data_IF_473867205577
#
_entry.id   IF_473867205577
#
_cell.length_a   1.000
_cell.length_b   1.000
_cell.length_c   1.000
_cell.angle_alpha   90.00
_cell.angle_beta   90.00
_cell.angle_gamma   90.00
#
_symmetry.space_group_name_H-M   'P 1'
#
loop_
_entity.id
_entity.type
_entity.pdbx_description
1 polymer ?
#
# COMPACT_ATOMS: atom_id res chain seq x y z
N UNK A 1 9.48 -24.39 6.08
CA UNK A 1 8.35 -25.10 5.52
C UNK A 1 7.80 -26.39 5.47
N UNK A 2 7.12 -27.16 5.90
CA UNK A 2 6.62 -28.45 6.03
C UNK A 2 5.30 -28.19 5.63
N UNK A 3 4.56 -29.29 5.66
CA UNK A 3 2.76 -29.60 5.47
C UNK A 3 2.70 -29.23 7.19
N UNK A 4 1.48 -28.41 7.11
CA UNK A 4 1.22 -27.98 8.88
C UNK A 4 1.85 -27.24 8.82
N UNK A 5 2.55 -26.37 8.47
CA UNK A 5 3.43 -25.40 8.73
C UNK A 5 2.33 -23.67 7.89
N UNK A 6 1.75 -22.92 9.33
CA UNK A 6 1.51 -21.56 8.98
C UNK A 6 2.02 -20.98 7.70
N UNK A 7 1.82 -20.44 6.83
CA UNK A 7 2.58 -19.45 6.24
C UNK A 7 2.08 -18.24 4.88
N UNK A 8 2.40 -17.66 4.60
CA UNK A 8 1.56 -15.91 3.81
C UNK A 8 1.73 -16.37 2.46
N UNK A 9 0.47 -16.37 1.85
CA UNK A 9 0.42 -16.93 0.04
C UNK A 9 0.25 -15.10 -0.71
N UNK A 10 0.63 -15.03 -1.38
CA UNK A 10 0.35 -13.93 -2.39
C UNK A 10 0.01 -14.59 -3.58
N UNK A 11 -0.84 -13.74 -4.42
CA UNK A 11 -1.16 -13.99 -6.14
C UNK A 11 -0.51 -13.00 -6.80
N UNK A 12 -0.62 -13.17 -8.23
CA UNK A 12 -0.42 -12.16 -9.02
C UNK A 12 -1.80 -11.91 -9.85
N UNK A 13 -2.47 -11.93 -9.63
CA UNK A 13 -3.75 -11.51 -10.19
C UNK A 13 -4.35 -9.97 -9.64
N UNK A 14 -4.63 -9.22 -10.39
CA UNK A 14 -4.57 -7.98 -10.47
C UNK A 14 -5.15 -7.30 -9.26
N UNK A 15 -5.55 -8.11 -8.97
CA UNK A 15 -6.59 -7.03 -7.79
C UNK A 15 -6.10 -7.47 -6.42
N UNK A 16 -4.80 -8.65 -6.50
CA UNK A 16 -4.42 -9.43 -5.25
C UNK A 16 -2.93 -9.04 -5.32
N UNK A 17 -2.26 -7.90 -6.42
CA UNK A 17 -0.64 -8.41 -6.75
C UNK A 17 -0.40 -7.16 -5.38
N UNK A 18 1.10 -7.87 -4.43
CA UNK A 18 1.56 -7.37 -3.93
C UNK A 18 0.77 -7.54 -1.97
N UNK A 19 -0.25 -8.05 -2.10
CA UNK A 19 -1.14 -9.39 -1.01
C UNK A 19 -0.40 -10.36 -0.59
N UNK A 20 -0.29 -10.72 0.75
CA UNK A 20 0.00 -11.51 1.64
C UNK A 20 -1.42 -12.29 2.48
N UNK A 21 -1.48 -13.55 2.19
CA UNK A 21 -2.95 -13.91 3.30
C UNK A 21 -2.21 -15.00 3.87
N UNK A 22 -2.83 -15.36 5.47
CA UNK A 22 -2.14 -16.37 6.38
C UNK A 22 -3.03 -17.65 5.49
N UNK A 23 -2.22 -18.78 5.34
CA UNK A 23 -2.29 -20.10 4.91
C UNK A 23 -1.85 -21.06 5.81
N UNK A 24 -2.58 -22.24 5.80
CA UNK A 24 -1.94 -23.55 6.07
C UNK A 24 -1.23 -24.21 5.00
N UNK A 25 -0.12 -24.91 4.84
CA UNK A 25 0.88 -25.58 3.33
C UNK A 25 -0.34 -26.83 3.64
N UNK A 26 -1.03 -27.26 2.65
CA UNK A 26 -1.34 -28.77 2.98
C UNK A 26 -0.50 -29.87 2.37
N UNK A 27 -0.06 -29.14 1.00
CA UNK A 27 0.99 -30.72 0.48
C UNK A 27 2.51 -29.88 1.14
N UNK A 28 3.30 -31.39 1.33
CA UNK A 28 4.90 -31.35 1.78
C UNK A 28 5.25 -30.00 0.47
N UNK A 29 5.87 -29.63 0.76
CA UNK A 29 7.08 -28.69 -0.64
C UNK A 29 8.01 -29.55 -1.42
N UNK A 30 7.63 -29.13 -2.62
CA UNK A 30 8.33 -30.41 -3.28
C UNK A 30 10.27 -30.15 -3.67
N UNK A 31 10.64 -31.16 -3.36
CA UNK A 31 12.40 -31.26 -3.61
C UNK A 31 12.64 -30.27 -5.13
N UNK A 32 12.17 -30.48 -5.82
CA UNK A 32 12.71 -30.36 -7.30
C UNK A 32 11.08 -29.88 -7.79
N UNK A 33 11.77 -28.54 -9.14
CA UNK A 33 10.31 -28.39 -9.88
C UNK A 33 9.20 -27.45 -9.39
N UNK A 34 8.34 -27.31 -11.09
CA UNK A 34 7.53 -26.13 -10.58
C UNK A 34 6.12 -26.85 -10.53
N UNK A 35 5.70 -27.62 -9.09
CA UNK A 35 4.42 -28.13 -8.60
C UNK A 35 3.54 -27.40 -8.47
N UNK A 36 2.24 -27.37 -8.15
CA UNK A 36 1.18 -26.42 -7.56
C UNK A 36 1.36 -27.40 -6.26
N UNK A 37 1.22 -26.60 -5.17
CA UNK A 37 0.69 -26.70 -3.90
C UNK A 37 -0.81 -26.30 -2.84
N UNK A 38 -1.26 -27.09 -2.75
CA UNK A 38 -2.59 -26.80 -2.11
C UNK A 38 -2.11 -26.05 -1.13
N UNK A 39 -2.94 -25.13 -0.53
CA UNK A 39 -3.06 -24.25 0.67
C UNK A 39 -4.20 -24.27 1.16
N UNK A 40 -4.99 -23.96 2.29
CA UNK A 40 -5.62 -23.47 3.15
C UNK A 40 -5.92 -22.16 3.54
N UNK A 41 -6.41 -21.38 2.90
CA UNK A 41 -6.43 -19.70 3.00
C UNK A 41 -7.02 -19.37 4.42
N UNK A 42 -6.95 -18.58 5.43
CA UNK A 42 -7.68 -18.35 6.34
C UNK A 42 -7.69 -17.22 6.15
N UNK A 43 -9.29 -17.10 7.14
CA UNK A 43 -10.14 -16.05 6.98
C UNK A 43 -9.57 -14.91 8.35
N UNK A 44 -9.93 -13.64 8.33
CA UNK A 44 -9.46 -12.69 9.61
C UNK A 44 -9.59 -13.18 11.02
N UNK A 45 -10.64 -13.75 11.34
CA UNK A 45 -10.91 -14.42 12.22
C UNK A 45 -10.55 -15.83 12.88
N UNK A 46 -9.64 -16.40 11.41
CA UNK A 46 -9.32 -17.84 11.62
C UNK A 46 -10.55 -19.14 11.86
N UNK A 47 -11.52 -19.09 11.63
CA UNK A 47 -12.60 -19.17 12.11
C UNK A 47 -13.04 -20.17 10.48
N UNK A 48 -12.70 -20.00 9.27
CA UNK A 48 -12.49 -20.97 8.59
C UNK A 48 -11.63 -20.96 7.45
N UNK A 49 -11.62 -22.09 6.23
CA UNK A 49 -10.77 -22.06 5.51
C UNK A 49 -11.27 -22.45 3.69
N UNK A 50 -10.40 -21.81 2.91
CA UNK A 50 -10.18 -22.12 1.72
C UNK A 50 -9.55 -22.72 1.29
N UNK A 51 -9.64 -23.84 0.63
CA UNK A 51 -8.70 -25.02 -0.03
C UNK A 51 -8.50 -24.24 -1.68
N UNK A 52 -7.00 -23.56 -1.78
CA UNK A 52 -6.34 -22.94 -2.87
C UNK A 52 -4.96 -23.79 -3.14
N UNK A 53 -5.23 -23.78 -4.85
CA UNK A 53 -3.87 -23.95 -5.39
C UNK A 53 -2.51 -22.96 -5.91
N UNK A 54 -1.48 -23.19 -5.24
CA UNK A 54 -0.84 -22.15 -5.70
C UNK A 54 1.06 -22.65 -5.80
N UNK A 55 1.69 -21.78 -6.23
CA UNK A 55 3.32 -22.31 -6.69
C UNK A 55 4.17 -21.33 -5.22
N UNK A 56 4.94 -22.56 -5.05
CA UNK A 56 6.43 -22.35 -4.42
C UNK A 56 6.64 -21.19 -3.97
N UNK A 57 6.82 -20.39 -5.18
CA UNK A 57 7.46 -18.96 -5.30
C UNK A 57 6.32 -17.98 -4.88
N UNK A 58 4.89 -18.09 -4.50
CA UNK A 58 4.21 -17.40 -4.14
C UNK A 58 3.65 -17.43 -2.61
N UNK A 59 4.80 -18.20 -1.65
CA UNK A 59 4.96 -18.37 -0.07
C UNK A 59 6.12 -18.31 0.43
N UNK A 60 5.94 -17.56 1.44
CA UNK A 60 6.92 -17.23 2.61
C UNK A 60 6.43 -18.41 3.60
N UNK A 61 7.09 -18.16 4.60
CA UNK A 61 6.50 -18.44 6.40
C UNK A 61 6.45 -17.15 7.05
N UNK A 62 5.50 -17.62 7.80
CA UNK A 62 5.49 -16.52 8.83
C UNK A 62 6.40 -15.72 8.90
N UNK A 63 6.37 -13.86 8.69
CA UNK A 63 7.70 -13.00 9.41
C UNK A 63 7.66 -13.37 10.85
N UNK A 64 8.82 -13.61 11.25
CA UNK A 64 9.15 -13.68 12.69
C UNK A 64 8.95 -12.38 14.03
N UNK A 65 8.36 -12.29 14.49
CA UNK A 65 8.12 -11.01 15.23
C UNK A 65 8.99 -10.05 15.59
N UNK A 66 10.66 -10.44 15.63
CA UNK A 66 11.85 -9.81 15.93
C UNK A 66 12.02 -9.10 14.98
N UNK A 67 11.61 -9.82 13.41
CA UNK A 67 11.98 -8.62 12.50
C UNK A 67 11.48 -7.09 12.36
N UNK A 68 10.20 -6.79 13.17
CA UNK A 68 9.34 -5.79 13.83
C UNK A 68 9.95 -5.34 15.37
N UNK A 69 11.24 -4.22 15.07
CA UNK A 69 11.58 -3.39 15.96
C UNK A 69 10.49 -2.44 16.53
N UNK A 70 10.20 -2.33 17.53
CA UNK A 70 9.27 -1.54 17.76
C UNK A 70 9.24 0.37 17.46
N UNK A 71 11.02 0.36 17.34
CA UNK A 71 11.76 1.62 17.41
C UNK A 71 12.08 1.55 15.61
N UNK A 72 11.07 0.77 14.64
CA UNK A 72 10.72 0.86 13.42
C UNK A 72 10.06 2.14 12.78
N UNK A 73 10.86 3.36 13.11
CA UNK A 73 10.02 4.94 12.10
C UNK A 73 9.78 4.69 11.12
N UNK A 74 8.50 3.90 10.58
CA UNK A 74 7.66 4.23 9.14
C UNK A 74 7.90 5.97 8.50
N UNK A 75 9.62 6.01 8.32
CA UNK A 75 10.15 7.32 7.51
C UNK A 75 9.34 6.55 6.18
N UNK A 76 9.50 8.38 5.45
CA UNK A 76 9.04 8.78 3.98
C UNK A 76 9.87 7.91 3.34
N UNK A 77 9.47 7.01 2.12
CA UNK A 77 10.28 6.06 1.72
C UNK A 77 9.89 4.89 1.74
N UNK A 78 9.86 4.08 3.24
CA UNK A 78 9.74 2.92 3.65
C UNK A 78 9.03 2.08 3.21
N UNK A 79 9.48 0.77 2.58
CA UNK A 79 8.72 -0.07 2.16
C UNK A 79 7.52 -0.47 3.25
N UNK A 80 6.35 -0.98 3.29
CA UNK A 80 5.78 -1.42 4.44
C UNK A 80 4.62 -2.01 4.07
N UNK A 81 4.43 -3.27 4.59
CA UNK A 81 2.97 -3.63 4.98
C UNK A 81 1.56 -3.58 5.60
N UNK A 82 0.66 -3.29 4.66
CA UNK A 82 -0.51 -2.86 5.51
C UNK A 82 -1.45 -4.02 5.70
N UNK A 83 -1.74 -4.03 7.19
CA UNK A 83 -3.22 -4.65 7.43
C UNK A 83 -4.47 -4.49 6.69
N UNK A 84 -4.84 -4.86 6.22
CA UNK A 84 -6.34 -4.79 4.85
C UNK A 84 -7.26 -5.50 4.25
N UNK A 85 -8.60 -5.98 4.49
CA UNK A 85 -8.77 -6.66 3.58
C UNK A 85 -8.50 -8.28 4.00
N UNK A 86 -7.80 -8.33 5.13
CA UNK A 86 -8.28 -10.09 5.00
C UNK A 86 -6.50 -10.22 5.19
N UNK A 87 -5.47 -9.41 4.77
CA UNK A 87 -4.09 -9.70 4.36
C UNK A 87 -3.10 -8.59 5.05
N UNK A 88 -2.17 -8.59 4.43
CA UNK A 88 -1.06 -7.43 4.69
C UNK A 88 -0.76 -7.36 2.98
N UNK A 89 -0.89 -5.49 2.37
CA UNK A 89 -0.75 -5.19 1.35
C UNK A 89 0.84 -4.48 1.48
N UNK A 90 1.46 -4.92 0.36
CA UNK A 90 2.55 -3.70 0.38
C UNK A 90 2.45 -2.72 -0.43
N UNK A 91 2.91 -1.50 0.30
CA UNK A 91 2.75 0.03 -0.08
C UNK A 91 4.33 0.39 0.17
N UNK A 92 4.43 2.08 0.28
CA UNK A 92 5.47 2.89 0.83
C UNK A 92 4.55 3.85 1.37
N UNK A 93 5.44 3.90 2.21
CA UNK A 93 5.29 5.25 2.92
C UNK A 93 5.52 6.78 2.32
N UNK A 94 4.77 7.41 1.99
CA UNK A 94 4.70 8.92 1.56
C UNK A 94 5.08 9.96 2.35
N UNK A 95 4.26 9.85 3.47
CA UNK A 95 4.51 11.03 4.69
C UNK A 95 4.20 10.54 5.76
N UNK A 96 4.87 10.88 6.40
CA UNK A 96 4.29 10.75 8.00
C UNK A 96 3.65 12.00 8.70
N UNK A 97 2.27 11.60 9.06
CA UNK A 97 1.56 12.89 9.87
C UNK A 97 1.98 13.54 10.70
N UNK A 98 2.20 12.24 11.50
CA UNK A 98 2.42 11.94 13.23
C UNK A 98 3.19 11.03 13.57
N UNK A 99 3.62 10.63 15.00
CA UNK A 99 4.29 9.33 15.34
C UNK A 99 2.84 8.32 15.37
N UNK A 100 1.56 8.37 15.10
CA UNK A 100 0.57 7.43 15.17
C UNK A 100 0.32 7.07 13.89
N UNK A 101 0.32 8.16 13.17
CA UNK A 101 -0.63 8.18 11.56
C UNK A 101 0.38 8.55 9.99
N UNK A 102 0.34 7.72 8.98
CA UNK A 102 0.94 7.95 7.89
C UNK A 102 0.20 7.81 6.81
N UNK A 103 1.05 8.37 5.60
CA UNK A 103 0.17 7.78 4.29
C UNK A 103 0.85 6.80 3.65
N UNK A 104 0.38 5.93 2.74
CA UNK A 104 1.08 4.65 2.50
C UNK A 104 0.63 4.93 0.70
N UNK A 105 1.46 4.69 -0.32
CA UNK A 105 1.50 4.49 -1.19
C UNK A 105 1.05 2.92 -1.92
N UNK A 106 -0.21 2.47 -2.84
CA UNK A 106 0.01 1.87 -3.47
C UNK A 106 0.24 1.43 -4.61
N UNK A 107 0.99 0.64 -5.44
CA UNK A 107 1.43 0.73 -7.28
C UNK A 107 -0.30 0.25 -7.81
N UNK A 108 -0.64 -1.00 -7.24
CA UNK A 108 -1.68 -1.54 -7.71
C UNK A 108 -2.91 -2.24 -7.29
N UNK A 109 -4.02 -1.44 -7.37
CA UNK A 109 -3.86 -0.02 -8.35
C UNK A 109 -3.06 1.23 -7.55
N UNK A 110 -3.16 2.19 -8.41
CA UNK A 110 -2.09 3.54 -8.21
C UNK A 110 -3.22 4.07 -7.12
N UNK A 111 -3.19 3.71 -5.76
CA UNK A 111 -3.98 4.22 -4.25
C UNK A 111 -3.15 5.12 -3.36
N UNK A 112 -3.39 6.15 -2.53
CA UNK A 112 -3.15 6.56 -1.44
C UNK A 112 -4.16 6.68 0.27
N UNK A 113 -3.64 6.18 0.89
CA UNK A 113 -4.38 5.67 2.08
C UNK A 113 -3.51 6.48 3.23
N UNK A 114 -4.27 6.94 4.65
CA UNK A 114 -3.89 7.10 5.36
C UNK A 114 -4.02 5.63 6.31
N UNK A 115 -3.17 5.20 6.92
CA UNK A 115 -2.97 3.60 8.64
C UNK A 115 -2.48 4.54 9.69
N UNK A 116 -3.18 3.80 10.57
CA UNK A 116 -2.10 4.20 12.12
C UNK A 116 -1.05 2.97 12.03
N UNK A 117 0.00 3.45 11.99
CA UNK A 117 1.78 2.65 12.29
C UNK A 117 1.20 1.35 13.12
N UNK A 118 0.32 1.12 14.10
CA UNK A 118 -0.16 -0.28 14.09
C UNK A 118 -0.80 -1.20 13.72
N UNK A 119 -1.42 -0.54 12.20
CA UNK A 119 -1.87 -1.23 11.32
C UNK A 119 -0.64 -1.57 10.33
N UNK A 120 0.70 -1.16 10.30
CA UNK A 120 1.65 -1.39 9.61
C UNK A 120 2.88 -2.26 9.94
N UNK A 121 2.98 -3.00 9.42
CA UNK A 121 4.39 -3.81 9.60
C UNK A 121 5.86 -3.51 8.45
N UNK A 122 6.84 -3.03 8.66
CA UNK A 122 7.67 -2.98 7.92
C UNK A 122 8.25 -4.64 6.41
N UNK A 123 7.97 -3.85 5.76
CA UNK A 123 8.11 -5.08 4.46
C UNK A 123 9.17 -5.65 4.50
N UNK A 124 9.34 -7.22 3.94
CA UNK A 124 10.71 -7.96 4.07
C UNK A 124 10.63 -8.86 3.21
N UNK A 125 11.81 -9.11 2.05
CA UNK A 125 11.02 -10.20 1.26
C UNK A 125 12.08 -11.33 1.81
N UNK A 126 11.73 -12.82 1.15
CA UNK A 126 11.74 -14.00 1.56
C UNK A 126 12.64 -14.54 0.65
N UNK A 127 13.96 -14.44 0.39
CA UNK A 127 14.63 -14.17 -1.08
C UNK A 127 15.48 -15.85 -0.01
N UNK A 128 15.92 -16.88 -1.06
CA UNK A 128 16.79 -17.84 -0.74
C UNK A 128 17.00 -18.11 0.55
N UNK A 129 15.20 -18.74 1.56
CA UNK A 129 15.48 -18.98 2.73
C UNK A 129 15.58 -18.06 3.46
N UNK A 130 15.74 -16.31 3.23
CA UNK A 130 16.42 -15.07 3.92
C UNK A 130 15.41 -14.42 4.00
N UNK A 131 15.07 -13.93 5.27
CA UNK A 131 14.54 -12.56 5.26
C UNK A 131 15.37 -11.32 4.73
N UNK A 132 15.01 -10.65 4.27
CA UNK A 132 15.82 -9.36 3.53
C UNK A 132 15.45 -7.78 3.56
N UNK A 133 16.10 -7.05 3.94
CA UNK A 133 15.03 -5.66 4.04
C UNK A 133 14.98 -5.17 2.67
N UNK A 134 14.11 -4.23 1.98
CA UNK A 134 13.86 -3.85 0.37
C UNK A 134 15.20 -2.37 0.47
N UNK A 135 14.91 -2.24 -0.42
CA UNK A 135 15.32 -0.64 -0.35
C UNK A 135 13.98 0.74 -0.13
N UNK A 136 14.66 1.59 0.10
CA UNK A 136 13.73 2.24 0.39
C UNK A 136 13.22 3.27 -1.41
N UNK A 137 11.66 3.00 -1.38
CA UNK A 137 11.21 3.74 -2.16
C UNK A 137 11.52 5.27 -2.13
N UNK A 138 12.49 5.92 -3.39
CA UNK A 138 12.58 7.07 -3.63
C UNK A 138 11.24 7.64 -4.73
N UNK A 139 10.27 8.56 -3.55
CA UNK A 139 9.30 9.54 -4.19
C UNK A 139 9.87 10.57 -4.80
N UNK A 140 11.19 11.61 -4.44
CA UNK A 140 11.46 12.56 -4.69
C UNK A 140 12.25 12.67 -5.83
N UNK A 141 11.01 12.70 -7.29
CA UNK A 141 11.98 13.31 -8.42
C UNK A 141 11.93 14.72 -8.49
N UNK A 142 12.90 15.23 -8.17
CA UNK A 142 13.38 16.50 -7.90
C UNK A 142 12.80 17.68 -8.92
N UNK A 143 12.66 16.94 -10.23
CA UNK A 143 11.88 17.93 -11.71
C UNK A 143 10.49 17.90 -11.23
N UNK A 144 9.92 17.45 -10.95
CA UNK A 144 8.14 17.33 -10.98
C UNK A 144 7.46 18.28 -9.79
N UNK A 145 6.89 18.97 -9.95
CA UNK A 145 6.39 19.81 -8.82
C UNK A 145 4.47 18.82 -8.51
N UNK A 146 4.76 18.09 -8.89
CA UNK A 146 3.28 16.89 -9.16
C UNK A 146 3.42 15.97 -8.26
N UNK A 147 4.93 15.61 -7.28
CA UNK A 147 5.11 14.56 -7.19
C UNK A 147 4.54 13.80 -6.07
N UNK A 148 3.70 12.25 -6.08
CA UNK A 148 3.21 11.70 -5.00
C UNK A 148 3.09 12.45 -3.61
N UNK A 149 2.10 12.71 -3.06
CA UNK A 149 2.14 13.39 -1.66
C UNK A 149 1.86 14.65 -1.82
N UNK A 150 1.93 15.68 -2.98
CA UNK A 150 1.65 17.09 -3.00
C UNK A 150 0.63 17.51 -3.09
N UNK A 151 0.07 18.85 -2.41
CA UNK A 151 -1.14 19.07 -1.69
C UNK A 151 -1.75 19.36 -2.78
N UNK A 152 -2.69 19.90 -3.47
CA UNK A 152 -3.50 20.39 -4.71
C UNK A 152 -5.07 20.79 -4.55
N UNK A 153 -5.46 21.64 -5.48
CA UNK A 153 -6.52 22.03 -5.46
C UNK A 153 -7.45 21.35 -6.81
N UNK A 154 -8.17 20.74 -7.12
CA UNK A 154 -8.84 19.99 -8.27
C UNK A 154 -10.23 20.51 -8.65
N UNK A 155 -10.06 20.87 -9.62
CA UNK A 155 -11.27 21.58 -10.32
C UNK A 155 -12.61 20.64 -10.51
N UNK A 156 -13.60 20.20 -10.12
CA UNK A 156 -14.65 19.38 -10.23
C UNK A 156 -15.18 19.07 -11.11
N UNK A 157 -15.86 20.45 -12.03
CA UNK A 157 -16.67 20.53 -12.75
C UNK A 157 -16.31 21.71 -13.68
N UNK A 158 -16.03 21.81 -14.99
CA UNK A 158 -15.59 23.02 -15.72
C UNK A 158 -16.38 23.82 -15.84
N UNK A 159 -17.30 24.28 -15.37
CA UNK A 159 -17.98 25.41 -15.89
C UNK A 159 -18.86 26.62 -14.41
N UNK A 160 -17.79 25.65 -13.68
CA UNK A 160 -18.23 26.55 -12.08
C UNK A 160 -16.75 26.21 -11.66
N UNK A 161 -16.20 27.49 -11.14
CA UNK A 161 -14.99 27.87 -10.42
C UNK A 161 -14.87 27.20 -8.88
N UNK A 162 -14.99 25.37 -8.80
CA UNK A 162 -15.29 24.78 -7.47
C UNK A 162 -14.01 24.24 -7.42
N UNK A 163 -13.13 24.67 -6.78
CA UNK A 163 -11.86 23.73 -6.39
C UNK A 163 -12.00 23.33 -4.82
N UNK A 164 -11.27 21.79 -4.99
CA UNK A 164 -11.79 21.09 -3.76
C UNK A 164 -10.09 20.63 -3.25
N UNK A 165 -9.61 20.68 -2.11
CA UNK A 165 -8.69 20.26 -1.70
C UNK A 165 -8.05 18.59 -2.28
N UNK A 166 -7.06 18.25 -2.42
CA UNK A 166 -7.13 17.28 -2.92
C UNK A 166 -5.00 17.03 -3.11
N UNK A 167 -4.74 15.62 -3.04
CA UNK A 167 -3.57 15.17 -3.11
C UNK A 167 -3.04 14.44 -4.16
N UNK A 168 -1.94 14.48 -4.77
CA UNK A 168 -1.52 13.96 -5.57
C UNK A 168 -1.04 12.29 -5.54
N UNK A 169 -1.61 11.39 -5.94
CA UNK A 169 -1.61 9.94 -5.94
C UNK A 169 -0.40 9.26 -7.27
N UNK A 170 -0.42 9.52 -8.41
CA UNK A 170 0.65 8.97 -9.35
C UNK A 170 0.63 10.39 -10.35
N UNK A 171 1.86 10.71 -11.03
CA UNK A 171 1.91 11.68 -12.09
C UNK A 171 1.92 10.53 -13.36
N UNK A 172 1.42 10.66 -14.34
CA UNK A 172 0.74 9.88 -15.35
C UNK A 172 2.20 10.31 -16.49
N UNK A 173 2.44 8.88 -16.95
CA UNK A 173 4.16 9.33 -18.19
C UNK A 173 4.06 10.50 -18.90
N UNK A 174 2.90 11.09 -19.16
CA UNK A 174 2.66 12.45 -20.49
C UNK A 174 2.64 14.00 -19.25
N UNK A 175 2.94 13.93 -18.44
CA UNK A 175 2.76 14.85 -17.28
C UNK A 175 1.75 15.88 -17.64
N UNK A 176 0.87 15.19 -18.62
CA UNK A 176 -0.32 15.96 -18.75
C UNK A 176 -1.86 15.84 -17.62
N UNK A 177 -1.50 14.37 -17.39
CA UNK A 177 -2.51 13.95 -16.49
C UNK A 177 -1.95 13.21 -15.15
N UNK A 178 -3.10 13.55 -14.18
CA UNK A 178 -2.66 12.80 -12.98
C UNK A 178 -3.91 12.33 -12.13
N UNK A 179 -3.21 11.43 -11.39
CA UNK A 179 -4.21 10.52 -10.51
C UNK A 179 -3.79 11.29 -9.29
N UNK A 180 -5.26 11.93 -8.64
CA UNK A 180 -5.31 12.88 -7.75
C UNK A 180 -6.17 11.95 -6.60
N UNK A 181 -6.31 12.13 -5.34
CA UNK A 181 -7.63 11.81 -4.47
C UNK A 181 -8.19 13.09 -3.97
N UNK A 182 -8.98 13.60 -3.29
CA UNK A 182 -9.69 14.08 -2.19
C UNK A 182 -9.39 13.79 -1.01
N UNK A 183 -8.79 14.95 -0.23
CA UNK A 183 -8.29 14.50 1.17
C UNK A 183 -9.13 14.00 1.95
N UNK A 184 -10.84 14.37 1.83
CA UNK A 184 -11.79 13.81 2.90
C UNK A 184 -11.82 12.14 2.61
N UNK A 185 -11.03 11.53 1.49
CA UNK A 185 -10.97 10.19 0.96
C UNK A 185 -9.85 9.57 1.60
N UNK A 186 -9.07 10.15 2.25
CA UNK A 186 -7.51 9.43 2.55
C UNK A 186 -7.74 8.14 3.53
N UNK A 187 -8.54 8.57 4.69
CA UNK A 187 -8.86 8.02 5.80
C UNK A 187 -9.58 6.81 5.46
N UNK A 188 -9.06 5.83 5.87
CA UNK A 188 -9.11 4.22 5.64
C UNK A 188 -10.98 4.01 6.69
N UNK A 189 -11.97 3.64 6.76
CA UNK A 189 -12.47 3.33 7.04
C UNK A 189 -12.90 1.54 6.88
N UNK A 190 -12.88 1.14 7.90
CA UNK A 190 -12.91 -0.51 7.86
C UNK A 190 -14.32 -1.08 7.80
N UNK A 191 -15.52 -0.32 7.28
CA UNK A 191 -16.56 -1.17 6.41
C UNK A 191 -17.22 0.07 4.82
N UNK A 192 -16.58 0.70 4.55
CA UNK A 192 -16.74 1.64 3.30
C UNK A 192 -15.20 1.34 2.18
N UNK A 193 -15.85 1.18 1.03
CA UNK A 193 -15.00 1.44 -0.11
C UNK A 193 -14.15 2.94 -0.33
N UNK A 194 -12.89 2.78 -0.10
CA UNK A 194 -12.08 3.88 -0.44
C UNK A 194 -12.20 3.92 -1.71
N UNK A 195 -13.11 5.18 -1.89
CA UNK A 195 -13.27 5.98 -3.08
C UNK A 195 -12.87 6.29 -4.12
N UNK A 196 -13.07 5.76 -5.37
CA UNK A 196 -11.87 5.99 -6.24
C UNK A 196 -11.25 7.23 -6.83
N UNK A 197 -10.16 6.76 -6.67
CA UNK A 197 -9.07 8.06 -7.45
C UNK A 197 -9.99 8.54 -8.93
N UNK A 198 -9.88 10.00 -9.23
CA UNK A 198 -9.50 10.74 -10.36
C UNK A 198 -8.25 11.10 -11.43
N UNK A 199 -8.59 10.78 -12.45
CA UNK A 199 -7.66 11.30 -13.51
C UNK A 199 -8.42 12.93 -14.03
N UNK A 200 -6.75 14.24 -13.39
CA UNK A 200 -7.62 14.72 -14.45
C UNK A 200 -6.31 15.27 -15.02
N UNK A 201 -6.84 16.46 -16.06
CA UNK A 201 -5.43 17.37 -16.56
C UNK A 201 -4.66 18.32 -16.14
N UNK A 202 -3.60 18.80 -16.56
CA UNK A 202 -3.24 19.91 -16.25
C UNK A 202 -3.65 21.22 -15.51
N UNK A 203 -4.54 21.26 -16.35
CA UNK A 203 -5.68 22.59 -16.22
C UNK A 203 -6.39 22.45 -15.47
N UNK A 204 -7.02 21.56 -14.67
CA UNK A 204 -8.13 21.11 -13.46
C UNK A 204 -7.17 20.53 -12.04
N UNK A 205 -5.97 21.38 -12.21
CA UNK A 205 -4.68 21.33 -10.90
C UNK A 205 -4.22 22.31 -10.52
N UNK A 206 -4.45 23.09 -9.49
CA UNK A 206 -3.27 24.17 -8.73
C UNK A 206 -2.61 23.77 -7.69
N UNK A 207 -1.89 23.78 -7.56
CA UNK A 207 -1.03 23.99 -6.20
C UNK A 207 -2.06 24.45 -4.93
N UNK A 208 -2.21 23.85 -3.75
CA UNK A 208 -2.64 24.61 -2.78
C UNK A 208 -2.52 26.64 -2.80
N UNK A 209 -3.23 27.29 -2.36
CA UNK A 209 -2.57 28.64 -2.27
C UNK A 209 -1.91 28.40 -0.90
N UNK A 210 -0.84 29.24 -0.28
CA UNK A 210 -0.38 29.49 0.59
C UNK A 210 -1.25 29.79 1.30
N UNK A 211 -1.49 29.08 2.71
CA UNK A 211 -2.50 29.85 3.79
C UNK A 211 -1.93 31.06 4.64
N UNK A 212 -2.27 32.16 4.44
CA UNK A 212 -2.15 33.23 5.10
C UNK A 212 -2.04 33.63 6.17
N UNK A 213 -1.21 33.20 6.94
CA UNK A 213 -1.12 33.26 8.52
C UNK A 213 -1.18 34.80 8.42
N UNK A 214 -2.43 35.08 9.13
CA UNK A 214 -2.83 36.28 9.38
C UNK A 214 -1.97 36.67 11.04
N UNK A 215 -1.00 37.72 10.11
CA UNK A 215 0.19 38.29 11.41
C UNK A 215 -0.70 38.62 12.42
N UNK A 216 -0.56 38.15 13.24
CA UNK A 216 -0.81 38.90 14.16
C UNK A 216 -0.24 40.29 14.83
N UNK A 217 -0.65 41.20 14.45
CA UNK A 217 -0.13 42.60 15.02
C UNK A 217 0.31 42.89 16.41
#
# INVERSE_FOLDING_TARGET
MKRGDEIEVSSDEEELKGSWFRAILEDPPPKSGNKKLNVSLLTNDGSSTTLKTTYRRFLRPIPPENLFTAAAEFEEGCVVEASQRGGWWTGAVVKKINDEEVWVYFDSPPDLLQFKTGQLRQHFDWVKQKWVSPENKVFVSKKSTFRCGTMVEVKVVDDVDVWIPSVIVKEMVNRKSFVVKSLKNLSWNDGEESKPNRTVGSSSIRLTPPTVTDGVC
#
